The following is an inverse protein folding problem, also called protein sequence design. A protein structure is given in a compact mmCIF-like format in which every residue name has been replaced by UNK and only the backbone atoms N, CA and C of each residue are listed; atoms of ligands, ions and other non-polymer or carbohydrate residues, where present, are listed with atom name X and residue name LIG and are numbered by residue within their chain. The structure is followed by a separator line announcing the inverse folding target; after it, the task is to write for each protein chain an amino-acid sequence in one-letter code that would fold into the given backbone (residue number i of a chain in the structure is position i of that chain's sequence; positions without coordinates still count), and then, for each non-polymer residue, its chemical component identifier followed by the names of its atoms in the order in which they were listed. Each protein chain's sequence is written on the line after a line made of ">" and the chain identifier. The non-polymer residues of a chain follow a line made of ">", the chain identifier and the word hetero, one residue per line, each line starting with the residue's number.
data_IF_050257998032
#
_entry.id   IF_050257998032
#
_cell.length_a   1.000
_cell.length_b   1.000
_cell.length_c   1.000
_cell.angle_alpha   90.00
_cell.angle_beta   90.00
_cell.angle_gamma   90.00
#
_symmetry.space_group_name_H-M   'P 1'
#
loop_
_entity.id
_entity.type
_entity.pdbx_description
1 polymer ?
#
# COMPACT_ATOMS: atom_id res chain seq x y z
N UNK A 1 -16.47 -12.92 19.38
CA UNK A 1 -15.86 -12.99 18.43
C UNK A 1 -16.34 -11.02 18.85
N UNK A 2 -15.34 -10.39 18.70
CA UNK A 2 -15.23 -8.74 19.50
C UNK A 2 -15.77 -8.19 18.32
N UNK A 3 -16.61 -7.70 18.03
CA UNK A 3 -16.97 -6.55 17.12
C UNK A 3 -15.71 -5.43 16.34
N UNK A 4 -15.11 -5.94 15.71
CA UNK A 4 -14.10 -4.59 15.01
C UNK A 4 -14.84 -3.13 15.37
N UNK A 5 -14.36 -2.71 15.73
CA UNK A 5 -14.43 -0.93 15.64
C UNK A 5 -14.69 -0.60 14.42
N UNK A 6 -15.14 0.27 14.37
CA UNK A 6 -15.33 0.90 12.48
C UNK A 6 -14.28 1.57 12.04
N UNK A 7 -14.27 0.97 11.02
CA UNK A 7 -12.13 1.32 10.57
C UNK A 7 -11.94 2.91 10.28
N UNK A 8 -13.26 3.79 10.80
CA UNK A 8 -12.95 4.96 11.18
C UNK A 8 -14.63 5.51 11.72
N UNK A 9 -13.78 5.71 13.32
CA UNK A 9 -14.66 6.28 14.29
C UNK A 9 -14.38 7.53 14.65
N UNK A 10 -15.50 8.41 15.62
CA UNK A 10 -15.52 9.57 15.67
C UNK A 10 -14.04 10.20 16.52
N UNK A 11 -13.40 9.01 17.17
CA UNK A 11 -11.97 9.27 17.82
C UNK A 11 -10.90 9.71 16.35
N UNK A 12 -10.91 8.74 15.84
CA UNK A 12 -10.34 8.67 13.94
C UNK A 12 -10.19 9.35 13.54
N UNK A 13 -11.03 10.53 13.79
CA UNK A 13 -11.66 11.73 12.51
C UNK A 13 -10.90 12.80 12.66
N UNK A 14 -10.05 13.18 13.82
CA UNK A 14 -9.31 14.51 13.70
C UNK A 14 -8.00 13.83 12.86
N UNK A 15 -7.62 12.48 13.31
CA UNK A 15 -6.10 12.02 12.92
C UNK A 15 -6.34 11.75 10.77
N UNK A 16 -7.65 11.25 10.72
CA UNK A 16 -7.63 11.39 9.12
C UNK A 16 -7.74 12.63 8.92
N UNK A 17 -8.07 13.69 9.22
CA UNK A 17 -8.06 14.67 8.75
C UNK A 17 -7.47 15.43 8.86
N UNK A 18 -6.61 15.33 9.62
CA UNK A 18 -4.98 16.06 9.60
C UNK A 18 -3.87 15.46 8.75
N UNK A 19 -4.30 14.05 8.40
CA UNK A 19 -3.75 13.36 7.01
C UNK A 19 -4.13 13.75 5.55
N UNK A 20 -5.48 14.18 4.96
CA UNK A 20 -5.84 14.24 4.23
C UNK A 20 -5.86 15.83 3.44
N UNK A 21 -6.17 16.71 4.56
CA UNK A 21 -6.32 18.26 4.76
C UNK A 21 -4.96 18.95 4.84
N UNK A 22 -4.66 20.50 4.97
CA UNK A 22 -3.90 20.79 5.42
C UNK A 22 -3.97 20.60 6.94
N UNK A 23 -2.50 20.89 7.59
CA UNK A 23 -2.45 20.46 9.06
C UNK A 23 -1.14 21.00 9.17
N UNK A 24 -1.45 21.22 10.87
CA UNK A 24 -0.26 21.97 11.62
C UNK A 24 0.57 20.57 12.25
N UNK A 25 1.84 20.54 12.89
CA UNK A 25 2.60 19.94 13.86
C UNK A 25 2.69 20.47 15.35
N UNK A 26 2.35 19.35 15.35
CA UNK A 26 2.61 19.68 17.34
C UNK A 26 4.76 19.46 18.03
N UNK A 27 4.48 20.21 18.74
CA UNK A 27 6.00 20.20 19.58
C UNK A 27 7.05 18.66 19.23
N UNK A 28 5.94 17.50 19.32
CA UNK A 28 6.21 16.15 19.05
C UNK A 28 6.25 16.01 17.53
N UNK A 29 6.25 16.64 16.94
CA UNK A 29 6.14 16.50 15.04
C UNK A 29 4.87 15.58 14.81
N UNK A 30 3.99 15.61 15.73
CA UNK A 30 2.58 14.72 15.59
C UNK A 30 1.78 15.81 15.38
N UNK A 31 0.46 15.29 13.61
CA UNK A 31 -0.05 16.19 13.47
C UNK A 31 -0.84 16.60 13.81
N UNK A 32 -1.43 17.70 13.53
CA UNK A 32 -2.68 18.18 14.47
C UNK A 32 -3.72 18.88 13.62
N UNK A 33 -4.93 18.87 13.39
CA UNK A 33 -6.10 18.95 12.06
C UNK A 33 -6.09 20.76 12.87
N UNK A 34 -6.02 21.53 11.37
CA UNK A 34 -6.59 22.58 11.14
C UNK A 34 -8.03 22.85 10.99
N UNK A 35 -8.83 22.57 12.39
CA UNK A 35 -10.22 22.94 12.37
C UNK A 35 -10.18 24.04 11.37
N UNK A 36 -10.49 25.04 10.83
CA UNK A 36 -10.62 25.75 10.10
C UNK A 36 -10.59 25.45 8.21
N UNK A 37 -9.34 24.67 8.02
CA UNK A 37 -8.73 23.87 6.48
C UNK A 37 -9.76 23.14 6.31
N UNK A 38 -10.03 22.05 7.56
CA UNK A 38 -11.49 21.25 7.25
C UNK A 38 -12.63 22.15 7.26
N UNK A 39 -13.11 22.90 8.04
CA UNK A 39 -14.18 23.52 7.83
C UNK A 39 -14.54 24.11 6.29
N UNK A 40 -13.52 24.74 5.62
CA UNK A 40 -13.75 25.04 4.02
C UNK A 40 -13.93 23.80 3.49
N UNK A 41 -12.84 23.04 3.73
CA UNK A 41 -13.16 21.65 2.51
C UNK A 41 -14.74 21.25 2.53
N UNK A 42 -15.06 21.04 3.68
CA UNK A 42 -16.53 20.96 4.08
C UNK A 42 -17.34 21.66 3.76
N UNK A 43 -17.34 22.52 3.66
CA UNK A 43 -18.15 23.84 3.95
C UNK A 43 -19.03 24.17 4.88
N UNK A 44 -18.53 23.86 6.01
CA UNK A 44 -18.97 23.89 7.84
C UNK A 44 -18.48 25.15 8.39
N UNK A 45 -18.95 24.94 9.73
CA UNK A 45 -18.19 26.05 10.66
C UNK A 45 -16.91 25.47 11.47
N UNK A 46 -16.19 26.04 12.06
CA UNK A 46 -15.16 25.43 12.60
C UNK A 46 -15.84 24.46 14.23
N UNK A 47 -16.64 25.40 14.35
CA UNK A 47 -17.28 24.22 16.05
C UNK A 47 -18.19 23.33 15.72
N UNK A 48 -18.52 23.12 13.92
CA UNK A 48 -19.25 22.25 13.62
C UNK A 48 -18.40 20.45 13.19
N UNK A 49 -17.04 21.57 13.06
CA UNK A 49 -15.74 20.38 12.93
C UNK A 49 -15.74 19.61 14.20
N UNK A 50 -15.43 20.52 15.42
CA UNK A 50 -15.00 20.59 16.70
C UNK A 50 -16.39 19.31 17.67
N UNK A 51 -17.74 19.98 16.86
CA UNK A 51 -18.71 18.81 17.13
C UNK A 51 -18.58 17.50 16.65
N UNK A 52 -18.21 17.30 15.28
CA UNK A 52 -18.38 15.93 15.32
C UNK A 52 -16.73 15.08 15.42
N UNK A 53 -16.13 15.67 15.58
CA UNK A 53 -14.54 14.90 16.48
C UNK A 53 -15.17 14.63 17.74
N UNK A 54 -15.89 15.27 18.73
CA UNK A 54 -16.36 14.80 19.95
C UNK A 54 -17.96 14.07 19.97
N UNK A 55 -18.60 14.25 18.79
CA UNK A 55 -19.98 13.35 19.17
C UNK A 55 -20.42 12.57 17.75
N UNK A 56 -19.37 12.47 16.89
CA UNK A 56 -19.71 11.69 15.79
C UNK A 56 -20.18 12.77 14.20
N UNK A 57 -19.66 12.15 12.90
CA UNK A 57 -20.29 12.35 11.38
C UNK A 57 -21.86 12.18 11.39
N UNK A 58 -22.70 13.29 11.62
CA UNK A 58 -23.98 13.11 10.96
C UNK A 58 -23.99 12.18 9.29
N UNK A 59 -24.82 10.92 9.68
CA UNK A 59 -24.78 9.81 8.49
C UNK A 59 -24.97 10.66 7.12
N UNK A 60 -25.74 11.80 7.22
CA UNK A 60 -25.96 12.36 5.76
C UNK A 60 -24.67 13.01 5.35
N UNK A 61 -23.56 13.29 5.97
CA UNK A 61 -22.31 13.88 5.75
C UNK A 61 -21.08 13.28 5.50
N UNK A 62 -21.36 11.62 6.27
CA UNK A 62 -20.43 10.93 5.24
C UNK A 62 -19.64 10.45 4.55
N UNK A 63 -20.38 10.73 3.16
CA UNK A 63 -20.24 10.61 1.83
C UNK A 63 -19.16 11.34 1.25
N UNK A 64 -19.85 12.84 1.68
CA UNK A 64 -19.02 13.95 1.77
C UNK A 64 -17.73 13.90 2.29
N UNK A 65 -17.58 13.19 3.59
CA UNK A 65 -16.20 13.49 3.97
C UNK A 65 -15.82 11.95 3.90
N UNK A 66 -16.47 11.14 3.24
CA UNK A 66 -14.81 9.76 2.58
C UNK A 66 -14.73 10.25 1.03
N UNK A 67 -15.40 11.28 0.35
CA UNK A 67 -14.43 11.71 -0.85
C UNK A 67 -13.58 12.42 -0.51
N UNK A 68 -13.40 12.93 0.49
CA UNK A 68 -12.16 14.03 0.61
C UNK A 68 -11.17 12.70 1.48
N UNK A 69 -11.54 12.03 2.48
CA UNK A 69 -10.44 11.16 2.80
C UNK A 69 -9.98 9.94 2.58
N UNK A 70 -10.43 9.48 1.05
CA UNK A 70 -10.34 8.03 0.62
C UNK A 70 -9.62 7.94 -0.75
N UNK A 71 -8.71 6.93 -1.22
CA UNK A 71 -8.77 6.84 -2.55
C UNK A 71 -9.81 6.92 -3.53
N UNK A 72 -10.33 7.42 -4.61
CA UNK A 72 -11.11 7.90 -5.29
C UNK A 72 -11.66 6.18 -6.20
N UNK A 73 -12.74 6.03 -6.50
CA UNK A 73 -13.39 4.97 -6.78
C UNK A 73 -12.20 4.60 -8.28
N UNK A 74 -11.55 5.25 -9.00
CA UNK A 74 -10.82 5.06 -9.93
C UNK A 74 -9.68 4.52 -9.54
N UNK A 75 -8.99 4.95 -8.76
CA UNK A 75 -7.76 4.58 -7.90
C UNK A 75 -7.62 3.05 -7.36
N UNK A 76 -9.16 2.56 -7.04
CA UNK A 76 -8.87 1.13 -6.40
C UNK A 76 -9.39 0.50 -7.60
N UNK A 77 -9.92 1.15 -9.11
CA UNK A 77 -10.11 0.54 -9.90
C UNK A 77 -8.86 -0.09 -10.51
N UNK A 78 -8.53 1.19 -11.31
CA UNK A 78 -6.51 1.08 -11.48
C UNK A 78 -5.77 -0.18 -10.83
N UNK A 79 -6.11 0.16 -9.18
CA UNK A 79 -5.50 -0.92 -8.49
C UNK A 79 -5.53 -2.54 -8.69
N UNK A 80 -6.66 -2.85 -8.67
CA UNK A 80 -7.95 -3.94 -9.34
C UNK A 80 -7.10 -4.37 -10.52
N UNK A 81 -6.95 -3.50 -11.36
CA UNK A 81 -6.39 -3.49 -12.56
C UNK A 81 -5.13 -4.40 -12.93
N UNK A 82 -3.82 -3.47 -11.81
CA UNK A 82 -2.79 -3.54 -11.82
C UNK A 82 -2.41 -5.03 -10.95
N UNK A 83 -3.23 -4.99 -10.24
CA UNK A 83 -3.10 -6.61 -9.34
C UNK A 83 -3.17 -7.59 -9.75
N UNK A 84 -4.53 -7.62 -11.17
CA UNK A 84 -4.74 -8.77 -12.44
C UNK A 84 -3.55 -8.64 -13.37
N UNK A 85 -3.24 -7.26 -13.51
CA UNK A 85 -2.03 -7.60 -14.74
C UNK A 85 -0.39 -8.45 -13.76
N UNK A 86 -0.56 -7.63 -12.59
CA UNK A 86 0.90 -8.41 -12.11
C UNK A 86 0.71 -9.89 -12.04
N UNK A 87 -0.55 -10.51 -11.65
CA UNK A 87 -0.86 -11.99 -11.52
C UNK A 87 -0.73 -12.65 -12.77
N UNK A 88 -1.58 -12.06 -13.88
CA UNK A 88 -1.02 -12.84 -15.71
C UNK A 88 0.80 -12.58 -15.88
N UNK A 89 1.63 -11.54 -15.04
CA UNK A 89 2.80 -11.57 -15.61
C UNK A 89 3.48 -12.11 -15.09
N UNK A 90 3.20 -12.96 -13.42
CA UNK A 90 3.64 -13.66 -12.51
C UNK A 90 3.61 -15.10 -13.14
N UNK A 91 2.60 -15.44 -14.18
CA UNK A 91 1.78 -16.31 -14.53
C UNK A 91 2.83 -16.72 -16.06
N UNK A 92 2.91 -15.71 -16.88
CA UNK A 92 4.02 -15.69 -17.78
C UNK A 92 5.25 -15.80 -17.33
N UNK A 93 5.97 -15.20 -16.71
CA UNK A 93 7.12 -15.44 -16.11
C UNK A 93 7.58 -16.79 -15.61
N UNK A 94 6.68 -17.33 -15.04
CA UNK A 94 6.78 -19.02 -14.83
C UNK A 94 6.61 -19.87 -15.80
N UNK A 95 6.17 -19.44 -16.71
CA UNK A 95 5.55 -20.15 -18.29
C UNK A 95 7.35 -20.74 -19.01
N UNK A 96 7.35 -21.89 -19.47
CA UNK A 96 8.34 -22.22 -19.84
C UNK A 96 8.79 -21.63 -21.18
N UNK A 97 9.74 -21.37 -21.84
CA UNK A 97 10.09 -20.34 -23.14
C UNK A 97 9.30 -19.08 -23.01
N UNK A 98 8.85 -18.12 -22.08
CA UNK A 98 7.89 -17.01 -21.76
C UNK A 98 9.75 -16.31 -22.37
N UNK A 99 9.72 -15.36 -23.17
CA UNK A 99 10.99 -14.24 -22.97
C UNK A 99 10.14 -12.87 -22.80
N UNK A 100 10.87 -12.13 -21.72
CA UNK A 100 10.06 -11.14 -21.16
C UNK A 100 10.42 -10.02 -22.41
N UNK A 101 9.35 -8.99 -22.31
CA UNK A 101 10.12 -7.96 -23.08
C UNK A 101 10.73 -7.04 -22.59
N UNK A 102 11.55 -6.45 -23.84
CA UNK A 102 12.86 -5.93 -23.47
C UNK A 102 12.59 -4.73 -22.49
N UNK A 103 11.40 -4.38 -22.18
CA UNK A 103 11.51 -3.15 -21.54
C UNK A 103 11.27 -3.59 -19.89
N UNK A 104 11.24 -5.34 -19.57
CA UNK A 104 10.84 -5.38 -18.27
C UNK A 104 12.66 -5.70 -17.86
N UNK A 105 13.42 -5.95 -18.94
CA UNK A 105 15.19 -6.33 -17.99
C UNK A 105 15.46 -4.61 -17.82
N UNK A 106 15.03 -3.81 -19.05
CA UNK A 106 15.35 -2.59 -18.89
C UNK A 106 15.26 -1.80 -16.95
N UNK A 107 14.18 -1.88 -17.31
CA UNK A 107 13.28 -1.83 -16.04
C UNK A 107 13.70 -2.25 -14.37
N UNK A 108 14.41 -3.77 -14.77
CA UNK A 108 14.89 -4.38 -13.66
C UNK A 108 13.75 -5.11 -13.04
N UNK A 109 12.32 -5.30 -13.56
CA UNK A 109 11.22 -5.96 -13.06
C UNK A 109 11.85 -7.18 -12.90
N UNK A 110 12.27 -8.08 -13.65
CA UNK A 110 13.20 -9.91 -13.17
C UNK A 110 13.66 -9.90 -11.89
N UNK A 111 14.35 -8.51 -11.15
CA UNK A 111 15.18 -8.62 -10.62
C UNK A 111 14.44 -8.28 -9.41
N UNK A 112 15.32 -9.09 -7.80
CA UNK A 112 14.70 -9.13 -6.64
C UNK A 112 13.91 -7.55 -6.41
N UNK A 113 12.78 -7.68 -5.24
CA UNK A 113 12.06 -6.24 -5.25
C UNK A 113 11.91 -6.30 -3.47
N UNK A 114 12.05 -5.71 -2.64
CA UNK A 114 12.12 -5.04 -1.52
C UNK A 114 10.22 -5.12 -1.69
N UNK A 115 9.37 -5.24 -0.49
CA UNK A 115 8.40 -4.69 -0.31
C UNK A 115 8.73 -4.24 1.04
N UNK A 116 8.17 -3.06 1.52
CA UNK A 116 8.33 -2.73 2.47
C UNK A 116 7.04 -1.79 3.06
N UNK A 117 6.64 -2.40 4.12
CA UNK A 117 5.33 -0.70 4.92
C UNK A 117 6.19 0.00 6.11
N UNK A 118 5.94 1.43 5.62
CA UNK A 118 6.37 2.42 6.25
C UNK A 118 5.82 3.33 7.44
N UNK A 119 6.10 3.08 8.58
CA UNK A 119 4.55 3.80 9.57
C UNK A 119 5.68 5.73 9.07
N UNK A 120 4.80 6.30 9.22
CA UNK A 120 4.67 7.74 9.16
C UNK A 120 4.48 8.14 10.52
N UNK A 121 4.77 8.13 11.88
CA UNK A 121 5.00 8.25 12.92
C UNK A 121 3.69 9.64 13.36
N UNK A 122 4.43 10.42 12.83
CA UNK A 122 3.77 11.41 13.37
C UNK A 122 2.51 12.17 12.56
N UNK A 123 2.26 10.95 11.58
CA UNK A 123 1.02 11.27 10.87
C UNK A 123 -0.04 9.87 11.39
N UNK A 124 0.44 8.78 11.68
CA UNK A 124 0.17 7.55 12.45
C UNK A 124 -0.69 6.88 11.46
N UNK A 125 -0.16 6.86 10.14
CA UNK A 125 -0.10 5.94 8.56
C UNK A 125 0.37 5.43 8.56
N UNK A 126 0.53 4.07 8.08
CA UNK A 126 1.45 3.60 7.42
C UNK A 126 1.61 3.40 5.74
N UNK A 127 2.33 3.05 4.97
CA UNK A 127 2.93 2.98 3.36
C UNK A 127 3.03 1.77 3.30
N UNK A 128 2.61 1.12 2.33
CA UNK A 128 3.45 -0.16 1.65
C UNK A 128 4.46 0.29 0.12
N UNK A 129 5.54 0.04 0.31
CA UNK A 129 6.27 0.55 -0.78
C UNK A 129 7.25 -0.35 -1.34
N UNK A 130 7.49 -0.93 -2.97
CA UNK A 130 7.99 -1.58 -3.60
C UNK A 130 9.12 -0.65 -4.19
N UNK A 131 10.15 -1.40 -3.99
CA UNK A 131 11.47 -0.70 -4.49
C UNK A 131 12.62 -2.11 -5.06
N UNK A 132 13.34 -1.53 -5.74
CA UNK A 132 14.34 -2.70 -6.53
C UNK A 132 15.21 -2.95 -4.97
N UNK A 133 15.63 -4.46 -5.49
CA UNK A 133 16.96 -4.89 -4.01
C UNK A 133 17.75 -4.23 -4.35
N UNK A 134 18.37 -3.90 -5.60
CA UNK A 134 19.97 -3.35 -6.18
C UNK A 134 20.14 -2.05 -5.64
N UNK A 135 18.75 -1.01 -5.77
CA UNK A 135 18.80 0.25 -5.62
C UNK A 135 18.85 0.13 -3.87
N UNK A 136 18.48 -0.43 -3.33
CA UNK A 136 18.45 -1.02 -1.88
C UNK A 136 19.93 -1.15 -1.32
N UNK A 137 20.72 -0.34 -1.53
CA UNK A 137 21.96 -0.72 -1.09
C UNK A 137 22.16 -0.01 0.68
N UNK A 138 21.94 -1.54 1.09
CA UNK A 138 22.23 -1.45 2.74
C UNK A 138 23.16 -0.26 3.08
N UNK A 139 22.76 0.92 3.65
CA UNK A 139 23.93 1.47 4.34
C UNK A 139 24.57 0.25 5.46
N UNK A 140 25.47 0.30 5.63
CA UNK A 140 26.43 -0.01 7.24
C UNK A 140 25.52 -0.14 8.08
N UNK A 141 25.20 -1.59 8.17
CA UNK A 141 24.41 -2.28 9.56
C UNK A 141 23.12 -3.24 9.40
N UNK A 142 22.49 -3.20 8.69
CA UNK A 142 21.88 -4.18 8.17
C UNK A 142 20.05 -3.72 7.74
N UNK A 143 20.08 -2.54 7.88
CA UNK A 143 18.73 -2.28 8.15
C UNK A 143 18.71 -1.98 6.47
N UNK A 144 17.27 -2.85 6.51
CA UNK A 144 16.47 -2.72 5.55
C UNK A 144 16.36 -1.27 4.34
N UNK A 145 16.34 -1.23 3.14
CA UNK A 145 16.54 0.45 2.09
C UNK A 145 15.14 0.86 2.28
N UNK A 146 15.25 2.26 2.51
CA UNK A 146 14.10 3.31 3.00
C UNK A 146 14.49 4.00 1.61
N UNK A 147 12.91 4.11 0.53
CA UNK A 147 12.72 4.89 -0.55
C UNK A 147 13.45 6.25 -0.18
N UNK A 148 14.07 6.66 -1.37
CA UNK A 148 14.49 8.12 -1.25
C UNK A 148 13.26 9.32 -0.35
N UNK A 149 11.74 9.05 -0.61
CA UNK A 149 10.93 9.51 -0.56
C UNK A 149 10.30 9.81 1.04
N UNK A 150 10.92 8.05 1.82
CA UNK A 150 10.81 7.24 2.96
C UNK A 150 11.63 8.11 3.89
N UNK A 151 12.83 7.92 2.91
CA UNK A 151 14.17 8.73 4.10
C UNK A 151 14.21 10.53 3.49
N UNK A 152 13.13 11.18 3.11
CA UNK A 152 12.58 12.35 3.02
C UNK A 152 11.80 12.75 3.93
N UNK A 153 10.50 11.58 4.30
CA UNK A 153 9.91 11.73 5.21
C UNK A 153 9.94 11.54 6.74
N UNK A 154 11.37 10.57 6.84
CA UNK A 154 12.31 10.50 7.71
C UNK A 154 12.96 11.70 8.50
N UNK A 155 13.55 12.41 7.44
CA UNK A 155 13.86 13.51 7.55
C UNK A 155 13.10 14.90 8.35
N UNK A 156 11.43 14.37 7.94
CA UNK A 156 10.58 15.58 8.39
C UNK A 156 9.98 14.89 9.72
N UNK A 157 10.30 13.73 10.52
CA UNK A 157 9.53 13.34 11.54
C UNK A 157 8.95 11.93 11.58
N UNK A 158 9.88 10.75 11.32
CA UNK A 158 10.04 9.76 11.63
C UNK A 158 9.44 8.60 11.15
N UNK A 159 9.57 8.39 9.89
CA UNK A 159 8.98 7.92 9.24
C UNK A 159 10.35 6.41 9.72
N UNK A 160 9.43 5.05 10.18
CA UNK A 160 9.84 3.75 10.42
C UNK A 160 9.49 2.31 9.72
N UNK A 161 10.91 1.97 9.15
CA UNK A 161 9.90 0.79 8.22
C UNK A 161 9.55 -0.08 9.32
N UNK A 162 8.61 -0.93 9.23
CA UNK A 162 7.68 -1.20 10.48
C UNK A 162 7.91 -3.09 9.77
N UNK A 163 8.15 -3.40 8.67
CA UNK A 163 7.52 -5.05 8.30
C UNK A 163 8.66 -4.87 7.02
N UNK A 164 9.34 -5.36 6.37
CA UNK A 164 9.79 -5.42 5.06
C UNK A 164 10.19 -7.27 4.37
N UNK A 165 10.45 -7.53 3.50
CA UNK A 165 10.12 -8.46 2.93
C UNK A 165 10.56 -8.55 1.40
N UNK A 166 11.72 -9.17 1.14
CA UNK A 166 12.33 -9.21 -0.06
C UNK A 166 11.20 -10.62 -0.80
N UNK A 167 10.81 -10.42 -2.84
CA UNK A 167 10.36 -10.85 -3.23
C UNK A 167 11.25 -11.37 -4.91
N UNK A 168 11.02 -12.38 -5.16
CA UNK A 168 12.01 -12.74 -6.47
C UNK A 168 11.80 -11.62 -7.62
N UNK A 169 10.35 -10.92 -7.73
CA UNK A 169 10.00 -10.18 -8.46
C UNK A 169 9.37 -9.06 -8.75
N UNK A 170 9.26 -8.11 -9.39
CA UNK A 170 8.57 -6.59 -8.98
C UNK A 170 7.30 -7.55 -8.94
N UNK A 171 6.93 -8.29 -9.74
CA UNK A 171 4.95 -9.15 -10.10
C UNK A 171 4.58 -9.30 -8.62
N UNK A 172 5.80 -10.70 -7.65
CA UNK A 172 5.61 -10.74 -6.56
C UNK A 172 5.21 -9.68 -5.65
N UNK A 173 6.07 -8.51 -5.49
CA UNK A 173 6.07 -7.54 -5.12
C UNK A 173 5.03 -6.49 -5.05
N UNK A 174 4.37 -6.41 -6.33
CA UNK A 174 3.11 -5.73 -6.29
C UNK A 174 2.12 -6.17 -5.93
N UNK A 175 2.11 -7.85 -6.01
CA UNK A 175 0.70 -8.97 -5.56
C UNK A 175 0.31 -8.17 -4.61
N UNK A 176 1.62 -8.91 -3.58
CA UNK A 176 1.71 -8.46 -1.99
C UNK A 176 1.28 -7.07 -1.70
N UNK A 177 1.80 -5.61 -2.26
CA UNK A 177 1.14 -4.86 -1.91
C UNK A 177 -0.05 -4.70 -2.17
N UNK A 178 -0.88 -4.91 -2.90
CA UNK A 178 -2.09 -4.74 -3.94
C UNK A 178 -3.01 -5.58 -2.87
N UNK A 179 -3.17 -6.36 -2.18
CA UNK A 179 -3.12 -7.58 -1.61
C UNK A 179 -3.53 -6.72 -0.28
N UNK A 180 -2.29 -6.31 0.08
CA UNK A 180 -2.33 -5.48 1.43
C UNK A 180 -3.31 -4.50 1.36
N UNK A 181 -3.40 -3.38 0.40
CA UNK A 181 -4.18 -2.43 0.44
C UNK A 181 -5.69 -2.82 -0.05
N UNK A 182 -5.53 -4.00 -0.62
CA UNK A 182 -7.33 -4.49 -0.92
C UNK A 182 -7.46 -5.27 0.83
N UNK A 183 -6.53 -5.46 1.61
CA UNK A 183 -7.00 -6.00 2.74
C UNK A 183 -7.38 -5.27 3.90
N UNK A 184 -6.64 -3.61 3.59
CA UNK A 184 -7.00 -3.01 4.69
C UNK A 184 -8.01 -1.80 3.97
N UNK A 185 -8.72 -1.71 2.67
CA UNK A 185 -9.66 -1.07 1.87
C UNK A 185 -9.92 0.16 3.14
N UNK A 186 -10.86 -0.74 3.91
CA UNK A 186 -12.05 0.31 4.72
C UNK A 186 -11.07 1.39 5.80
N UNK A 187 -9.88 0.65 6.27
CA UNK A 187 -8.63 1.72 6.84
C UNK A 187 -8.04 2.56 5.87
N UNK A 188 -8.25 2.88 4.75
CA UNK A 188 -7.47 3.68 4.03
C UNK A 188 -7.47 5.56 3.73
N UNK A 189 -6.80 6.43 3.98
CA UNK A 189 -6.60 7.35 4.20
C UNK A 189 -5.30 8.08 3.32
N UNK A 190 -6.23 8.85 2.63
CA UNK A 190 -5.74 10.16 1.25
C UNK A 190 -5.05 10.87 2.12
N UNK A 191 -3.67 10.83 2.25
CA UNK A 191 -2.44 11.89 2.68
C UNK A 191 -2.06 12.81 1.42
N UNK A 192 -2.00 13.75 2.08
CA UNK A 192 -1.95 14.77 1.55
C UNK A 192 -0.70 15.14 0.90
N UNK A 193 -0.76 15.63 -0.07
CA UNK A 193 0.47 15.72 -0.99
C UNK A 193 1.50 16.38 -0.54
N UNK A 194 1.66 17.28 0.24
CA UNK A 194 2.82 17.86 1.21
C UNK A 194 3.42 17.19 1.90
N UNK A 195 2.95 16.30 2.43
CA UNK A 195 3.55 14.97 3.31
C UNK A 195 3.84 13.84 2.13
N UNK A 196 3.05 13.41 1.23
CA UNK A 196 3.72 12.14 0.26
C UNK A 196 3.17 12.29 -1.31
N UNK A 197 3.87 12.92 -2.34
CA UNK A 197 3.91 13.38 -3.33
C UNK A 197 3.01 11.89 -3.85
N UNK A 198 4.22 11.15 -4.30
CA UNK A 198 3.96 9.60 -5.12
C UNK A 198 3.42 8.63 -3.96
N UNK A 199 1.90 7.74 -4.10
CA UNK A 199 1.19 6.66 -3.42
C UNK A 199 0.53 7.56 -2.17
N UNK A 200 0.34 8.29 -2.25
CA UNK A 200 -0.62 9.15 -1.40
C UNK A 200 -2.51 8.68 -0.92
N UNK A 201 -2.40 8.14 -2.51
CA UNK A 201 -3.47 7.23 -2.09
C UNK A 201 -2.95 6.04 -1.17
N UNK A 202 -2.34 5.15 -1.10
CA UNK A 202 -1.55 3.61 -0.76
C UNK A 202 -1.95 3.72 0.70
N UNK A 203 -1.42 5.06 1.52
CA UNK A 203 -2.14 5.00 3.08
C UNK A 203 -3.09 4.71 3.65
N UNK A 204 -2.58 3.51 5.14
CA UNK A 204 -3.86 3.57 5.98
C UNK A 204 -3.24 3.47 7.61
N UNK A 205 -4.37 3.24 8.42
CA UNK A 205 -4.03 3.70 9.82
C UNK A 205 -3.01 2.70 9.95
N UNK A 206 -2.30 3.26 11.07
CA UNK A 206 -1.32 1.90 11.61
C UNK A 206 -2.01 1.34 12.64
N UNK A 207 -3.13 0.75 12.94
CA UNK A 207 -4.15 0.12 13.49
C UNK A 207 -4.39 -0.78 12.97
N UNK A 208 -4.53 -0.78 11.57
CA UNK A 208 -5.41 -1.71 10.57
C UNK A 208 -5.16 -3.17 10.70
N UNK A 209 -6.39 -3.31 10.71
CA UNK A 209 -6.25 -4.72 10.95
C UNK A 209 -5.58 -5.85 9.54
N UNK A 210 -4.20 -6.35 9.63
CA UNK A 210 -4.05 -6.99 8.52
C UNK A 210 -3.04 -8.10 8.75
N UNK A 211 -2.79 -8.91 7.64
CA UNK A 211 -1.65 -9.56 7.73
C UNK A 211 -0.49 -9.41 7.45
N UNK A 212 0.46 -10.05 8.06
CA UNK A 212 1.89 -9.78 7.74
C UNK A 212 2.34 -9.89 6.11
N UNK A 213 3.40 -9.34 5.46
CA UNK A 213 3.94 -9.00 4.04
C UNK A 213 4.44 -10.62 4.34
N UNK A 214 5.33 -11.06 5.71
CA UNK A 214 5.91 -12.69 5.21
C UNK A 214 4.59 -13.42 5.24
N UNK A 215 3.21 -13.40 5.83
CA UNK A 215 2.16 -14.20 5.33
C UNK A 215 1.63 -13.95 3.61
N UNK A 216 1.60 -12.89 3.59
CA UNK A 216 1.56 -12.29 1.67
C UNK A 216 2.74 -12.99 1.15
N UNK A 217 3.89 -13.16 1.69
CA UNK A 217 4.87 -13.84 0.55
C UNK A 217 4.55 -15.19 0.72
N UNK A 218 4.34 -15.93 2.37
CA UNK A 218 4.31 -17.29 2.28
C UNK A 218 3.03 -17.51 0.73
N UNK A 219 1.82 -16.98 0.71
CA UNK A 219 1.15 -17.37 -0.10
C UNK A 219 1.31 -17.03 -1.57
N UNK A 220 2.39 -16.06 -2.03
CA UNK A 220 2.51 -15.51 -3.35
C UNK A 220 3.69 -17.11 -3.54
N UNK A 221 4.32 -16.94 -2.72
CA UNK A 221 5.59 -18.18 -2.91
C UNK A 221 4.79 -20.07 -3.60
N UNK A 222 3.85 -20.32 -2.66
CA UNK A 222 3.00 -21.23 -2.81
C UNK A 222 2.63 -21.11 -4.05
N UNK A 223 1.25 -20.01 -4.90
CA UNK A 223 1.03 -19.95 -5.71
C UNK A 223 2.14 -20.15 -7.43
N UNK A 224 3.17 -19.42 -7.13
CA UNK A 224 3.87 -19.80 -8.15
C UNK A 224 4.98 -20.99 -7.94
N UNK A 225 4.79 -21.65 -6.84
CA UNK A 225 4.86 -23.06 -7.15
C UNK A 225 4.09 -23.91 -7.55
N UNK A 226 3.06 -23.38 -7.50
CA UNK A 226 1.90 -24.39 -7.88
C UNK A 226 1.64 -23.82 -9.71
N UNK A 227 1.90 -23.03 -9.89
CA UNK A 227 1.90 -22.37 -11.28
C UNK A 227 3.00 -23.03 -12.05
N UNK A 228 3.96 -23.30 -11.17
CA UNK A 228 5.52 -24.06 -12.24
C UNK A 228 5.45 -25.14 -12.15
N UNK A 229 4.43 -26.04 -11.26
CA UNK A 229 3.70 -27.62 -11.31
C UNK A 229 2.84 -27.93 -12.47
N UNK A 230 1.98 -26.89 -12.87
CA UNK A 230 1.11 -26.71 -13.86
C UNK A 230 1.55 -26.44 -15.14
N UNK A 231 2.74 -26.07 -15.47
CA UNK A 231 3.30 -25.33 -16.51
C UNK A 231 4.30 -27.19 -17.17
N UNK A 232 4.83 -27.17 -15.86
CA UNK A 232 5.99 -28.42 -16.25
C UNK A 232 4.92 -29.79 -16.09
N UNK A 233 3.60 -30.35 -15.76
CA UNK A 233 2.81 -31.33 -16.74
C UNK A 233 2.50 -31.13 -17.92
N UNK A 234 1.76 -29.85 -18.12
CA UNK A 234 1.09 -29.55 -19.50
C UNK A 234 2.44 -30.06 -20.57
N UNK A 235 3.88 -29.40 -20.13
CA UNK A 235 4.75 -29.99 -21.52
C UNK A 235 5.40 -31.52 -21.09
N UNK A 236 4.78 -32.16 -19.93
CA UNK A 236 5.07 -33.33 -20.10
C UNK A 236 4.07 -34.28 -21.17
N UNK A 237 2.59 -33.23 -20.97
CA UNK A 237 1.90 -34.24 -22.11
C UNK A 237 1.85 -33.67 -23.14
N UNK A 238 2.02 -32.88 -23.59
CA UNK A 238 2.90 -32.26 -24.81
C UNK A 238 4.21 -33.14 -25.23
N UNK A 239 5.04 -33.10 -24.58
CA UNK A 239 6.09 -34.26 -24.96
C UNK A 239 5.93 -35.19 -25.18
N UNK A 240 5.08 -36.23 -24.77
CA UNK A 240 4.25 -37.96 -25.02
C UNK A 240 2.91 -38.00 -26.09
N UNK A 241 2.54 -36.60 -26.56
CA UNK A 241 1.63 -36.22 -27.69
C UNK A 241 2.10 -36.26 -29.12
N UNK A 242 3.48 -36.08 -29.13
CA UNK A 242 4.27 -35.74 -30.42
C UNK A 242 5.39 -36.77 -30.76
N UNK A 243 5.74 -38.07 -30.51
CA UNK A 243 6.22 -38.64 -30.97
C UNK A 243 6.85 -38.57 -32.10
N UNK A 244 8.56 -38.55 -32.25
CA UNK A 244 9.36 -37.99 -33.29
C UNK A 244 9.27 -38.63 -34.69
N UNK A 245 8.51 -37.90 -35.47
CA UNK A 245 8.84 -38.77 -36.98
C UNK A 245 10.03 -38.71 -37.69
#
# INVERSE_FOLDING_TARGET
>A
MTASSPAWDDRRLAIILANALPSALDRHGTRILRTHAAAEALGVSDSTIRRWIRHGVPLRRLDDLKQIIYPSTAILEQEQRDLRAAYRALEELAGIGFTPPAQWRTMGWHEPHVVAVTTLQGAKVCVPRVTLALESRIRRGGELPISIEASRAMRRGGAVVTEAVITPNRFAAQIIRLELLAQVTDWRVQIHSSLLGKGASQGFLEEAPRTTLRSHLTRTRRRMAEIRRRAAAQQQEQSELTPSS
#
